data_IF_998246954440
#
_entry.id   IF_998246954440
#
_cell.length_a   1.000
_cell.length_b   1.000
_cell.length_c   1.000
_cell.angle_alpha   90.00
_cell.angle_beta   90.00
_cell.angle_gamma   90.00
#
_symmetry.space_group_name_H-M   'P 1'
#
loop_
_entity.id
_entity.type
_entity.pdbx_description
1 polymer ?
#
# COMPACT_ATOMS: atom_id res chain seq x y z
N UNK A 1 18.82 3.59 -10.76
CA UNK A 1 17.10 3.82 -10.37
C UNK A 1 16.50 5.07 -11.15
N UNK A 2 15.78 5.23 -11.68
CA UNK A 2 14.96 6.23 -12.49
C UNK A 2 14.24 7.25 -10.92
N UNK A 3 15.00 8.02 -10.83
CA UNK A 3 14.39 9.34 -9.99
C UNK A 3 13.09 9.48 -10.08
N UNK A 4 12.02 8.63 -9.49
CA UNK A 4 10.64 9.34 -9.83
C UNK A 4 10.36 10.80 -9.20
N UNK A 5 9.52 11.20 -9.70
CA UNK A 5 9.85 12.88 -9.37
C UNK A 5 8.10 12.67 -8.72
N UNK A 6 7.82 12.73 -7.28
CA UNK A 6 6.34 13.41 -6.92
C UNK A 6 5.75 14.75 -7.32
N UNK A 7 6.58 15.43 -8.15
CA UNK A 7 5.50 16.44 -8.63
C UNK A 7 5.13 16.22 -10.04
N UNK A 8 5.79 15.22 -10.99
CA UNK A 8 5.21 15.16 -11.77
C UNK A 8 4.24 14.24 -11.55
N UNK A 9 4.20 12.98 -10.82
CA UNK A 9 2.79 12.34 -10.35
C UNK A 9 1.46 13.05 -10.00
N UNK A 10 1.96 14.44 -9.10
CA UNK A 10 1.13 15.53 -8.91
C UNK A 10 0.37 16.30 -9.88
N UNK A 11 0.91 16.47 -10.88
CA UNK A 11 0.18 17.21 -12.11
C UNK A 11 -0.25 16.44 -12.79
N UNK A 12 0.33 15.37 -13.39
CA UNK A 12 -0.26 13.80 -14.16
C UNK A 12 -2.05 14.13 -14.48
N UNK A 13 -2.72 14.39 -13.55
CA UNK A 13 -3.73 14.45 -13.52
C UNK A 13 -4.67 15.59 -12.54
N UNK A 14 -4.97 16.59 -13.33
CA UNK A 14 -5.68 17.61 -12.49
C UNK A 14 -7.10 17.44 -11.78
N UNK A 15 -7.87 16.65 -11.42
CA UNK A 15 -9.04 16.08 -10.96
C UNK A 15 -8.30 15.74 -9.68
N UNK A 16 -7.50 14.75 -9.38
CA UNK A 16 -6.59 13.81 -8.59
C UNK A 16 -5.55 14.63 -7.62
N UNK A 17 -5.41 16.25 -8.06
CA UNK A 17 -4.42 16.88 -7.49
C UNK A 17 -4.27 17.12 -6.28
N UNK A 18 -5.57 17.16 -5.32
CA UNK A 18 -5.57 17.92 -4.71
C UNK A 18 -5.40 16.51 -3.56
N UNK A 19 -5.62 15.45 -3.96
CA UNK A 19 -5.40 14.41 -3.23
C UNK A 19 -4.30 13.76 -3.13
N UNK A 20 -3.33 13.79 -3.98
CA UNK A 20 -1.82 13.32 -4.83
C UNK A 20 -1.28 14.75 -3.95
N UNK A 21 -1.38 15.80 -4.00
CA UNK A 21 -0.99 16.71 -2.66
C UNK A 21 -0.73 16.64 -1.54
N UNK A 22 -2.16 16.06 -1.01
CA UNK A 22 -2.01 16.05 -0.05
C UNK A 22 -1.29 14.58 0.58
N UNK A 23 -1.32 13.11 -0.12
CA UNK A 23 -0.42 11.98 0.01
C UNK A 23 0.77 12.52 0.22
N UNK A 24 1.69 13.34 -0.82
CA UNK A 24 2.93 13.72 -0.60
C UNK A 24 2.66 14.87 0.47
N UNK A 25 2.58 15.36 0.82
CA UNK A 25 1.73 16.63 2.74
C UNK A 25 2.72 15.18 3.45
N UNK A 26 1.48 14.20 3.52
CA UNK A 26 1.66 12.97 4.64
C UNK A 26 3.05 12.38 4.35
N UNK A 27 3.47 12.13 3.28
CA UNK A 27 4.56 11.40 2.86
C UNK A 27 5.65 12.36 3.51
N UNK A 28 5.90 13.33 3.49
CA UNK A 28 7.00 14.47 3.86
C UNK A 28 6.69 14.94 5.45
N UNK A 29 5.30 14.44 6.07
CA UNK A 29 5.36 14.11 7.18
C UNK A 29 6.08 13.36 8.13
N UNK A 30 5.87 12.16 7.66
CA UNK A 30 6.22 10.81 7.76
C UNK A 30 7.89 10.60 7.85
N UNK A 31 8.30 11.47 6.92
CA UNK A 31 10.03 11.22 6.43
C UNK A 31 10.60 12.23 7.26
N UNK A 32 10.07 13.71 7.94
CA UNK A 32 10.38 14.25 8.50
C UNK A 32 10.76 13.69 10.22
N UNK A 33 10.21 12.74 10.25
CA UNK A 33 9.70 12.47 11.93
C UNK A 33 10.86 11.08 11.92
N UNK A 34 11.95 11.01 12.39
CA UNK A 34 13.27 9.50 12.18
C UNK A 34 12.09 8.52 12.87
N UNK A 35 11.63 8.52 14.01
CA UNK A 35 10.68 7.29 14.50
C UNK A 35 9.43 7.15 13.99
N UNK A 36 8.81 7.89 12.86
CA UNK A 36 8.08 7.32 12.05
C UNK A 36 8.33 7.26 10.88
N UNK A 37 9.30 7.79 9.69
CA UNK A 37 9.91 7.21 9.22
C UNK A 37 10.99 5.76 9.06
N UNK A 38 11.04 5.59 10.41
CA UNK A 38 11.90 4.06 10.52
C UNK A 38 10.45 3.32 10.69
N UNK A 39 9.55 3.36 11.54
CA UNK A 39 8.85 2.23 11.82
C UNK A 39 7.39 2.47 10.57
N UNK A 40 7.02 2.80 9.90
CA UNK A 40 5.81 3.17 8.64
C UNK A 40 6.73 2.95 7.44
N UNK A 41 6.61 1.60 7.21
CA UNK A 41 6.63 1.18 5.68
C UNK A 41 5.48 1.05 5.26
N UNK A 42 5.70 1.82 3.99
CA UNK A 42 4.88 1.75 3.07
C UNK A 42 4.73 0.73 1.89
N UNK A 43 3.17 0.36 1.74
CA UNK A 43 3.24 -1.10 0.88
C UNK A 43 1.41 -0.47 -0.05
N UNK A 44 0.71 -1.57 -0.73
CA UNK A 44 -0.20 -1.14 -1.27
C UNK A 44 -0.24 -0.49 -2.51
N UNK A 45 -1.67 0.27 -3.08
CA UNK A 45 -1.37 0.93 -4.47
C UNK A 45 -0.95 2.18 -4.25
N UNK A 46 -0.76 2.86 -3.79
CA UNK A 46 0.25 4.15 -3.77
C UNK A 46 1.48 3.66 -4.06
N UNK A 47 2.01 2.92 -3.58
CA UNK A 47 3.78 2.32 -3.58
C UNK A 47 3.38 1.99 -4.90
N UNK A 48 2.06 1.53 -5.43
CA UNK A 48 2.45 0.52 -6.99
C UNK A 48 2.28 1.91 -7.85
N UNK A 49 1.61 3.08 -7.13
CA UNK A 49 1.67 4.29 -8.34
C UNK A 49 2.94 5.05 -8.59
N UNK A 50 3.98 5.11 -7.07
CA UNK A 50 4.96 5.79 -6.63
C UNK A 50 6.35 5.23 -7.48
N UNK A 51 6.59 3.70 -7.25
CA UNK A 51 7.95 2.91 -7.48
C UNK A 51 7.43 2.25 -9.07
N UNK A 52 6.38 2.26 -9.18
CA UNK A 52 6.47 1.36 -10.41
C UNK A 52 5.56 1.85 -11.68
N UNK A 53 5.02 3.70 -11.94
CA UNK A 53 3.65 4.32 -11.98
C UNK A 53 2.50 3.67 -12.79
N UNK A 54 2.14 2.58 -11.68
CA UNK A 54 0.71 2.20 -12.08
C UNK A 54 -0.08 2.97 -12.48
N UNK A 55 -1.12 2.74 -13.66
CA UNK A 55 -2.26 3.58 -14.18
C UNK A 55 -3.38 3.38 -13.19
N UNK A 56 -3.17 2.77 -12.50
CA UNK A 56 -4.52 2.16 -11.05
C UNK A 56 -4.59 2.74 -10.55
N UNK A 57 -5.81 3.96 -10.36
CA UNK A 57 -6.15 4.58 -9.35
C UNK A 57 -6.49 4.68 -8.03
N UNK A 58 -5.66 4.75 -7.01
CA UNK A 58 -5.85 4.36 -5.29
C UNK A 58 -6.29 5.97 -4.80
N UNK A 59 -7.26 5.51 -3.60
CA UNK A 59 -7.53 6.56 -2.81
C UNK A 59 -7.02 6.25 -1.33
N UNK A 60 -6.21 5.27 -0.96
CA UNK A 60 -5.85 5.02 0.29
C UNK A 60 -4.36 4.59 0.15
N UNK A 61 -3.87 4.93 1.53
CA UNK A 61 -2.46 5.09 1.74
C UNK A 61 -2.28 3.56 2.89
N UNK A 62 -1.31 2.78 2.34
CA UNK A 62 -1.03 1.86 3.30
C UNK A 62 0.11 1.52 3.94
N UNK A 63 0.10 1.33 5.28
CA UNK A 63 1.05 1.16 5.79
C UNK A 63 1.71 0.15 6.77
N UNK A 64 2.64 -0.68 6.94
CA UNK A 64 3.01 -1.96 7.95
C UNK A 64 4.33 -1.87 9.03
N UNK A 65 4.38 -2.41 10.01
CA UNK A 65 5.20 -1.92 11.15
C UNK A 65 5.20 -3.47 12.04
N UNK A 66 6.44 -3.44 12.10
CA UNK A 66 7.13 -5.04 12.98
C UNK A 66 6.76 -4.76 14.11
N UNK A 67 6.27 -3.71 14.73
CA UNK A 67 6.04 -3.29 16.01
C UNK A 67 4.85 -3.87 16.69
N UNK A 68 4.44 -4.41 17.97
CA UNK A 68 3.48 -5.33 18.14
C UNK A 68 2.87 -4.43 19.00
N UNK A 69 1.56 -5.00 19.27
CA UNK A 69 0.28 -4.13 19.74
C UNK A 69 0.36 -3.42 21.34
N UNK A 70 1.03 -4.45 21.85
CA UNK A 70 1.13 -4.14 23.28
C UNK A 70 2.20 -2.79 23.49
N UNK A 71 3.40 -3.27 22.45
CA UNK A 71 4.15 -2.06 22.33
C UNK A 71 3.97 -0.57 21.71
N UNK A 72 2.90 -0.85 21.34
CA UNK A 72 2.11 0.54 20.56
C UNK A 72 1.49 1.34 21.32
N UNK A 73 1.98 2.50 21.68
CA UNK A 73 1.43 3.75 21.80
C UNK A 73 0.59 4.74 20.97
N UNK A 74 -0.40 4.68 21.11
CA UNK A 74 -2.01 5.03 19.93
C UNK A 74 -1.37 7.01 20.47
N UNK A 75 -1.64 7.44 21.47
CA UNK A 75 -0.98 9.05 21.96
C UNK A 75 -0.13 9.37 21.40
N UNK A 76 0.89 8.45 22.00
CA UNK A 76 2.53 9.02 21.25
C UNK A 76 2.39 9.43 20.12
N UNK A 77 2.10 8.10 19.24
CA UNK A 77 2.40 8.37 17.45
C UNK A 77 1.45 9.41 17.30
N UNK A 78 0.13 9.14 17.33
CA UNK A 78 -0.71 10.58 17.23
C UNK A 78 -0.31 11.77 16.82
N UNK A 79 0.05 12.06 18.49
CA UNK A 79 0.97 13.17 19.09
C UNK A 79 1.66 13.71 18.07
N UNK A 80 3.19 12.77 17.47
CA UNK A 80 3.92 12.68 16.36
C UNK A 80 3.74 12.96 15.12
N UNK A 81 2.40 12.24 14.55
CA UNK A 81 1.82 12.52 13.58
C UNK A 81 1.53 14.16 12.85
N UNK A 82 1.04 14.35 13.84
CA UNK A 82 -0.24 15.82 14.08
C UNK A 82 0.97 16.73 14.29
N UNK A 83 1.67 16.83 14.86
CA UNK A 83 3.10 17.66 15.04
C UNK A 83 3.71 17.47 13.86
N UNK A 84 3.56 16.40 13.07
CA UNK A 84 4.89 16.82 11.71
C UNK A 84 3.91 16.96 10.52
N UNK A 85 2.49 17.06 10.36
CA UNK A 85 1.62 16.97 9.39
C UNK A 85 1.89 18.58 9.56
N UNK A 86 1.59 19.35 10.63
CA UNK A 86 1.86 20.96 10.53
C UNK A 86 3.12 21.26 10.04
N UNK A 87 4.05 20.67 10.53
CA UNK A 87 5.40 21.06 9.58
C UNK A 87 5.48 20.85 8.23
N UNK A 88 5.11 19.41 7.85
CA UNK A 88 5.21 19.43 6.50
C UNK A 88 3.88 20.24 5.57
N UNK A 89 2.87 20.29 6.07
CA UNK A 89 1.63 22.06 5.42
C UNK A 89 1.99 22.87 5.19
N UNK A 90 3.18 23.47 5.71
CA UNK A 90 3.92 24.91 5.48
C UNK A 90 4.61 24.52 4.51
N UNK A 91 5.56 23.73 4.96
CA UNK A 91 6.70 23.13 3.89
C UNK A 91 6.47 22.94 2.34
N UNK A 92 5.62 22.18 2.08
CA UNK A 92 4.73 22.06 0.91
C UNK A 92 4.59 23.07 -0.11
N UNK A 93 4.02 24.03 0.39
CA UNK A 93 3.92 25.59 -0.17
C UNK A 93 2.40 25.20 -1.41
N UNK A 94 1.87 24.24 -0.97
CA UNK A 94 0.47 24.08 -1.79
C UNK A 94 -0.77 25.05 -1.34
N UNK A 95 -0.66 25.47 -0.30
CA UNK A 95 -1.99 26.09 0.58
C UNK A 95 -2.77 24.78 0.89
N UNK A 96 -2.66 23.58 1.00
CA UNK A 96 -3.53 22.76 1.21
C UNK A 96 -3.47 22.22 2.69
N UNK A 97 -4.11 21.91 3.52
CA UNK A 97 -4.29 22.04 4.83
C UNK A 97 -4.56 20.24 5.02
N UNK A 98 -3.83 19.26 5.64
CA UNK A 98 -3.99 18.38 5.99
C UNK A 98 -4.18 18.13 8.00
N UNK A 99 -5.02 17.11 8.39
CA UNK A 99 -5.31 17.17 9.74
C UNK A 99 -5.46 16.10 9.89
N UNK A 100 -5.36 14.76 10.98
CA UNK A 100 -6.10 13.94 11.46
C UNK A 100 -7.73 14.45 12.29
N UNK A 101 -8.13 13.58 11.29
CA UNK A 101 -10.18 13.78 11.70
C UNK A 101 -10.57 12.74 12.50
N UNK A 102 -9.02 11.26 12.22
CA UNK A 102 -9.67 10.14 13.38
C UNK A 102 -8.84 9.33 13.10
N UNK A 103 -8.31 8.62 14.85
CA UNK A 103 -7.24 7.79 14.87
C UNK A 103 -7.58 6.65 15.68
N UNK A 104 -7.88 5.36 15.25
CA UNK A 104 -8.38 4.02 15.93
C UNK A 104 -7.85 2.74 15.45
N UNK A 105 -7.53 2.17 16.48
CA UNK A 105 -7.51 0.79 16.81
C UNK A 105 -8.47 -0.21 16.12
N UNK A 106 -8.04 -1.10 15.23
CA UNK A 106 -9.59 -2.09 14.86
C UNK A 106 -7.96 -3.60 14.97
N UNK A 107 -8.48 -4.36 15.32
CA UNK A 107 -9.43 -4.20 16.31
C UNK A 107 -8.56 -3.75 17.79
N UNK A 108 -10.11 -3.22 18.67
CA UNK A 108 -9.52 -2.20 19.65
C UNK A 108 -8.81 -3.17 20.96
N UNK A 109 -8.93 -4.63 20.99
CA UNK A 109 -7.97 -4.91 21.99
C UNK A 109 -6.62 -5.75 21.58
N UNK A 110 -5.83 -5.76 23.04
CA UNK A 110 -4.27 -5.84 22.80
C UNK A 110 -4.01 -7.44 22.32
N UNK A 111 -4.59 -8.46 22.45
CA UNK A 111 -4.28 -9.99 22.23
C UNK A 111 -5.05 -10.17 20.73
N UNK A 112 -5.21 -8.97 19.66
CA UNK A 112 -5.51 -9.33 18.26
C UNK A 112 -4.34 -9.09 17.61
N UNK A 113 -4.33 -10.21 16.94
CA UNK A 113 -3.24 -11.12 15.76
C UNK A 113 -2.36 -10.04 15.70
N UNK A 114 -3.60 -9.14 14.49
CA UNK A 114 -3.14 -8.61 13.39
C UNK A 114 -3.87 -7.24 13.01
N UNK A 115 -3.67 -6.36 14.06
CA UNK A 115 -4.51 -5.16 14.38
C UNK A 115 -3.91 -4.19 13.70
N UNK A 116 -5.19 -3.21 12.90
CA UNK A 116 -4.73 -2.16 12.05
C UNK A 116 -5.05 -0.51 12.44
N UNK A 117 -4.32 0.36 12.95
CA UNK A 117 -4.73 1.91 13.25
C UNK A 117 -5.15 2.41 11.80
N UNK A 118 -6.55 2.27 11.78
CA UNK A 118 -7.19 2.91 11.00
C UNK A 118 -7.01 4.56 11.14
N UNK A 119 -6.86 5.74 10.40
CA UNK A 119 -6.53 6.81 10.67
C UNK A 119 -7.15 7.55 9.17
N UNK A 120 -8.14 8.39 9.51
CA UNK A 120 -8.37 9.68 8.69
C UNK A 120 -7.90 10.87 8.82
N UNK A 121 -7.40 11.17 7.88
CA UNK A 121 -6.73 12.55 7.03
C UNK A 121 -7.48 13.09 6.41
N UNK A 122 -8.13 14.02 6.90
CA UNK A 122 -9.14 15.21 6.25
C UNK A 122 -8.19 16.51 5.10
N UNK A 123 -8.41 16.95 4.12
CA UNK A 123 -7.46 18.44 3.68
C UNK A 123 -8.53 18.44 2.93
N UNK A 124 -7.67 19.87 3.07
CA UNK A 124 -8.35 21.04 2.12
C UNK A 124 -7.78 22.44 1.42
N UNK A 125 -8.10 22.99 0.58
CA UNK A 125 -7.27 24.27 0.69
C UNK A 125 -7.70 25.37 1.15
N UNK A 126 -7.16 25.65 1.87
CA UNK A 126 -6.86 27.05 2.99
C UNK A 126 -7.87 28.02 2.06
N UNK A 127 -8.49 28.66 2.46
CA UNK A 127 -9.49 29.55 2.41
C UNK A 127 -10.58 29.19 1.62
N UNK A 128 -11.06 27.75 1.17
CA UNK A 128 -11.95 27.20 0.43
C UNK A 128 -13.12 27.19 1.45
N UNK A 129 -14.19 26.70 0.80
CA UNK A 129 -15.73 26.57 1.70
C UNK A 129 -15.34 25.22 2.92
N UNK A 130 -14.91 24.03 2.12
CA UNK A 130 -14.46 22.92 3.24
C UNK A 130 -13.73 23.36 3.94
N UNK A 131 -12.89 24.30 4.00
CA UNK A 131 -11.46 24.40 5.10
C UNK A 131 -11.84 24.60 6.32
N UNK A 132 -13.14 25.96 6.84
CA UNK A 132 -13.78 25.42 7.84
C UNK A 132 -13.75 24.08 8.85
N UNK A 133 -14.34 22.82 7.53
CA UNK A 133 -14.81 21.82 7.88
C UNK A 133 -13.82 21.22 8.53
N UNK A 134 -12.59 21.14 8.08
CA UNK A 134 -11.45 20.10 8.28
C UNK A 134 -11.13 21.20 9.33
N UNK A 135 -11.22 22.22 9.96
CA UNK A 135 -10.41 22.93 11.41
C UNK A 135 -11.58 22.35 12.37
N UNK A 136 -13.05 21.79 12.15
CA UNK A 136 -14.02 21.66 12.98
C UNK A 136 -13.96 20.05 13.28
N UNK A 137 -12.78 19.59 12.41
CA UNK A 137 -12.63 18.19 12.48
C UNK A 137 -13.70 16.81 11.88
N UNK A 138 -14.53 17.48 10.99
CA UNK A 138 -15.36 16.99 10.02
C UNK A 138 -15.47 17.52 8.61
N UNK A 139 -14.04 17.24 8.17
CA UNK A 139 -13.76 17.19 6.63
C UNK A 139 -14.67 16.71 5.61
N UNK A 140 -14.77 16.90 4.34
CA UNK A 140 -15.88 16.21 3.09
C UNK A 140 -14.52 15.66 2.68
N UNK A 141 -13.69 15.62 2.31
CA UNK A 141 -12.45 14.84 1.40
C UNK A 141 -11.35 14.31 2.51
N UNK A 142 -11.46 13.52 2.52
CA UNK A 142 -10.65 12.32 3.53
C UNK A 142 -9.36 11.51 2.96
N UNK A 143 -8.25 11.26 3.32
CA UNK A 143 -7.40 10.30 2.47
C UNK A 143 -7.54 8.73 4.06
N UNK A 144 -7.86 7.91 3.63
CA UNK A 144 -7.94 6.88 4.45
C UNK A 144 -6.26 5.95 4.75
N UNK A 145 -5.79 5.90 5.75
CA UNK A 145 -4.63 5.15 6.21
C UNK A 145 -4.62 4.31 6.97
N UNK A 146 -4.27 3.25 6.41
CA UNK A 146 -4.56 1.76 7.00
C UNK A 146 -2.71 1.45 7.89
N UNK A 147 -2.60 1.37 9.23
CA UNK A 147 -1.04 1.18 9.48
C UNK A 147 -1.51 -0.27 10.04
N UNK A 148 -1.30 -1.11 9.29
CA UNK A 148 -0.61 -2.37 9.84
C UNK A 148 0.16 -3.07 10.60
N UNK A 149 -0.15 -3.01 12.22
CA UNK A 149 0.93 -3.37 13.18
C UNK A 149 0.87 -5.48 13.26
N UNK A 150 1.94 -6.08 14.25
CA UNK A 150 2.30 -6.90 14.36
C UNK A 150 3.00 -7.53 12.55
N UNK A 151 3.21 -7.08 11.93
CA UNK A 151 3.66 -6.82 10.13
C UNK A 151 4.92 -6.87 10.42
N UNK A 152 5.61 -8.07 10.24
CA UNK A 152 7.37 -7.93 10.06
C UNK A 152 7.67 -8.11 8.48
N UNK A 153 8.38 -7.06 8.30
CA UNK A 153 8.69 -6.72 7.06
C UNK A 153 10.60 -7.13 7.05
N UNK A 154 10.82 -8.09 6.06
CA UNK A 154 12.04 -8.21 6.03
C UNK A 154 12.74 -7.83 4.58
N UNK A 155 12.39 -7.02 3.96
CA UNK A 155 12.82 -6.61 2.88
C UNK A 155 12.54 -5.11 2.32
N UNK A 156 13.05 -4.00 2.90
CA UNK A 156 12.82 -3.10 2.43
C UNK A 156 13.43 -2.05 1.30
N UNK A 157 12.64 -1.46 0.48
CA UNK A 157 13.28 -0.16 -0.06
C UNK A 157 13.36 1.21 -0.05
N UNK A 158 14.00 1.93 -0.76
CA UNK A 158 14.32 3.30 0.01
C UNK A 158 13.29 4.29 -1.00
N UNK A 159 12.20 4.77 -1.30
CA UNK A 159 11.94 6.09 -1.80
C UNK A 159 12.22 6.97 -1.62
N UNK A 160 13.13 8.10 -2.29
CA UNK A 160 13.71 9.59 -2.03
C UNK A 160 12.42 10.03 -2.38
N UNK A 161 11.66 11.21 -1.65
CA UNK A 161 11.38 12.31 -1.55
C UNK A 161 12.29 13.23 -2.13
N UNK A 162 11.79 14.65 -1.73
CA UNK A 162 12.29 15.90 -2.60
C UNK A 162 13.03 16.03 -1.21
N UNK A 163 14.45 17.18 -0.69
CA UNK A 163 15.03 17.57 -0.38
C UNK A 163 16.06 16.22 0.51
N UNK A 164 16.44 15.79 -0.22
CA UNK A 164 16.68 13.95 0.47
C UNK A 164 16.11 13.43 1.42
N UNK A 165 15.15 14.03 1.94
CA UNK A 165 13.31 12.94 2.55
C UNK A 165 13.86 11.80 1.83
N UNK A 166 13.49 10.93 2.80
CA UNK A 166 13.35 9.61 2.16
C UNK A 166 12.36 8.79 2.90
N UNK A 167 11.38 7.49 2.36
CA UNK A 167 10.36 7.07 3.02
C UNK A 167 11.23 5.31 3.00
N UNK A 168 10.54 4.78 3.75
CA UNK A 168 10.50 3.09 3.84
C UNK A 168 9.43 2.40 3.00
N UNK A 169 9.61 1.56 1.97
CA UNK A 169 8.77 1.09 1.25
C UNK A 169 8.54 -0.63 1.19
N UNK A 170 7.93 -1.20 1.33
CA UNK A 170 8.03 -2.44 0.55
C UNK A 170 8.97 -2.68 -0.78
N UNK A 171 9.73 -3.64 -0.50
CA UNK A 171 10.47 -4.35 -2.07
C UNK A 171 9.56 -4.69 -2.70
N UNK A 172 10.30 -4.62 -3.95
CA UNK A 172 9.72 -5.92 -5.31
C UNK A 172 9.30 -7.15 -4.84
N UNK A 173 9.79 -7.75 -3.76
CA UNK A 173 9.81 -9.30 -2.88
C UNK A 173 8.44 -9.05 -1.99
N UNK A 174 8.92 -8.00 -1.15
CA UNK A 174 7.63 -8.20 -0.11
C UNK A 174 6.58 -7.92 -0.73
N UNK A 175 6.37 -7.08 -1.23
CA UNK A 175 4.92 -6.54 -2.59
C UNK A 175 4.58 -7.97 -3.11
N UNK A 176 5.23 -8.48 -3.62
CA UNK A 176 4.49 -9.45 -4.72
C UNK A 176 4.09 -10.94 -3.80
N UNK A 177 5.33 -10.85 -3.20
CA UNK A 177 4.55 -11.95 -2.21
C UNK A 177 3.57 -11.75 -1.05
N UNK A 178 3.39 -10.14 -0.42
CA UNK A 178 2.14 -9.99 0.14
C UNK A 178 0.73 -10.26 -0.95
N UNK A 179 0.95 -9.62 -1.63
CA UNK A 179 -0.37 -9.88 -3.47
C UNK A 179 -0.52 -11.10 -3.36
N UNK A 180 0.49 -12.02 -3.65
CA UNK A 180 0.13 -13.37 -3.80
C UNK A 180 -0.81 -14.10 -2.65
N UNK A 181 -0.33 -13.54 -1.25
CA UNK A 181 -0.58 -14.50 -0.08
C UNK A 181 -1.96 -13.64 0.34
N UNK A 182 -2.24 -12.51 -0.19
CA UNK A 182 -3.75 -12.16 -0.22
C UNK A 182 -4.42 -12.79 -0.79
N UNK A 183 -4.27 -12.88 -2.71
CA UNK A 183 -5.25 -13.54 -3.27
C UNK A 183 -5.10 -15.25 -2.95
N UNK A 184 -4.41 -15.42 -2.07
CA UNK A 184 -4.69 -17.07 -1.99
C UNK A 184 -5.62 -16.99 -0.94
N UNK A 185 -5.39 -15.87 0.16
CA UNK A 185 -6.09 -16.10 1.60
C UNK A 185 -7.82 -15.90 0.76
N UNK A 186 -8.11 -15.43 0.48
CA UNK A 186 -9.20 -14.45 -0.55
C UNK A 186 -10.12 -15.77 0.00
N UNK A 187 -10.23 -17.02 -0.52
CA UNK A 187 -11.28 -17.99 0.07
C UNK A 187 -11.59 -17.65 1.60
N UNK A 188 -10.77 -18.21 2.32
CA UNK A 188 -10.70 -18.30 3.90
C UNK A 188 -11.55 -16.72 4.52
N UNK A 189 -11.19 -16.12 4.08
CA UNK A 189 -11.58 -14.38 4.45
C UNK A 189 -13.24 -14.04 3.25
N UNK A 190 -13.22 -15.43 2.50
CA UNK A 190 -14.71 -14.89 2.06
C UNK A 190 -14.49 -13.11 1.33
N UNK A 191 -13.74 -13.25 0.47
CA UNK A 191 -13.84 -11.71 -0.33
C UNK A 191 -13.07 -11.84 -1.65
N UNK A 192 -13.27 -10.81 -2.30
CA UNK A 192 -12.99 -11.06 -3.64
C UNK A 192 -11.69 -9.93 -3.70
N UNK A 193 -10.54 -10.27 -4.31
CA UNK A 193 -9.09 -9.41 -4.30
C UNK A 193 -9.04 -9.42 -5.59
N UNK A 194 -9.42 -8.82 -6.35
CA UNK A 194 -9.42 -8.48 -8.23
C UNK A 194 -8.55 -7.51 -8.57
N UNK A 195 -8.21 -6.50 -7.54
CA UNK A 195 -7.20 -5.64 -8.01
C UNK A 195 -5.54 -6.20 -7.90
N UNK A 196 -5.05 -7.20 -6.90
CA UNK A 196 -4.01 -7.72 -6.76
C UNK A 196 -3.38 -8.59 -7.89
N UNK A 197 -4.46 -8.93 -8.91
CA UNK A 197 -4.15 -9.98 -9.98
C UNK A 197 -3.75 -8.77 -11.15
N UNK A 198 -4.65 -7.89 -11.30
CA UNK A 198 -4.07 -6.82 -12.18
C UNK A 198 -2.86 -6.31 -11.99
N UNK A 199 -2.31 -5.75 -10.30
CA UNK A 199 -1.30 -5.30 -9.41
C UNK A 199 -0.12 -6.66 -10.01
N UNK A 200 -0.20 -7.82 -9.77
CA UNK A 200 1.15 -8.80 -10.30
C UNK A 200 1.20 -8.36 -10.70
N UNK A 201 0.63 -8.84 -11.72
CA UNK A 201 0.29 -8.72 -13.71
C UNK A 201 1.33 -7.32 -14.27
N UNK A 202 0.93 -6.20 -13.92
CA UNK A 202 1.51 -5.15 -14.32
C UNK A 202 3.03 -5.01 -13.45
N UNK A 203 2.95 -5.27 -12.29
CA UNK A 203 4.71 -5.48 -12.08
C UNK A 203 5.40 -6.33 -12.42
N UNK A 204 4.85 -7.49 -13.06
CA UNK A 204 5.62 -9.08 -13.60
C UNK A 204 5.60 -8.80 -15.04
N UNK A 205 4.76 -7.69 -15.76
CA UNK A 205 5.19 -8.18 -16.87
C UNK A 205 5.90 -7.35 -17.76
N UNK A 206 6.88 -6.66 -17.02
CA UNK A 206 7.77 -5.91 -17.92
C UNK A 206 9.46 -5.59 -16.64
N UNK A 207 9.05 -6.35 -15.38
CA UNK A 207 10.01 -5.71 -14.81
C UNK A 207 11.53 -6.40 -14.72
N UNK A 208 12.57 -6.37 -14.83
CA UNK A 208 14.05 -6.90 -15.33
C UNK A 208 14.21 -8.15 -13.93
N UNK A 209 13.81 -8.05 -12.75
CA UNK A 209 14.09 -9.50 -11.70
C UNK A 209 12.95 -10.15 -12.01
N UNK A 210 11.90 -10.21 -12.93
CA UNK A 210 11.01 -11.21 -12.87
C UNK A 210 11.69 -12.79 -13.23
N UNK A 211 12.51 -13.10 -13.96
CA UNK A 211 13.16 -13.96 -14.40
C UNK A 211 14.66 -14.28 -13.22
N UNK A 212 15.07 -13.01 -12.27
CA UNK A 212 16.17 -13.56 -11.67
C UNK A 212 15.61 -14.43 -10.51
N UNK A 213 16.54 -15.13 -10.71
CA UNK A 213 16.36 -16.31 -9.71
C UNK A 213 16.37 -16.20 -8.29
N UNK A 214 17.24 -15.70 -7.74
CA UNK A 214 17.10 -15.11 -6.32
C UNK A 214 16.09 -14.55 -5.79
N UNK A 215 15.76 -13.03 -6.68
CA UNK A 215 14.53 -12.49 -6.38
C UNK A 215 13.11 -13.51 -6.43
N UNK A 216 13.27 -14.79 -7.35
CA UNK A 216 12.44 -15.55 -7.48
C UNK A 216 12.40 -16.30 -5.81
N UNK A 217 13.23 -16.72 -5.85
CA UNK A 217 13.42 -17.62 -4.43
C UNK A 217 13.13 -16.61 -3.40
N UNK A 218 13.40 -15.70 -2.85
CA UNK A 218 12.76 -14.56 -1.88
C UNK A 218 11.59 -14.27 -1.85
N UNK A 219 10.82 -14.05 -3.03
CA UNK A 219 9.49 -13.98 -3.19
C UNK A 219 9.05 -15.61 -2.40
N UNK A 220 9.47 -16.52 -3.00
CA UNK A 220 8.97 -17.78 -2.58
C UNK A 220 8.64 -17.84 -0.82
N UNK A 221 10.26 -17.44 -0.91
CA UNK A 221 10.50 -17.61 1.26
C UNK A 221 9.64 -16.65 2.01
N UNK A 222 9.60 -15.32 1.13
CA UNK A 222 8.61 -14.08 1.54
C UNK A 222 7.23 -14.86 1.92
N UNK A 223 6.90 -14.96 0.55
CA UNK A 223 5.10 -15.50 0.10
C UNK A 223 4.66 -16.69 1.69
N UNK A 224 6.43 -17.86 1.45
CA UNK A 224 5.64 -18.92 2.79
C UNK A 224 5.72 -18.15 4.12
N UNK A 225 6.57 -17.41 4.54
CA UNK A 225 6.47 -16.77 5.57
C UNK A 225 5.46 -15.81 6.21
N UNK A 226 5.23 -15.24 5.32
CA UNK A 226 4.01 -14.42 5.71
C UNK A 226 2.12 -15.02 5.38
N UNK A 227 2.61 -15.83 4.86
CA UNK A 227 1.27 -16.98 4.63
C UNK A 227 0.92 -17.80 5.95
N UNK A 228 2.18 -18.54 6.55
CA UNK A 228 1.92 -18.75 8.01
C UNK A 228 1.74 -18.05 8.88
N UNK A 229 2.34 -16.97 8.79
CA UNK A 229 1.70 -15.87 10.05
C UNK A 229 0.18 -15.39 9.99
N UNK A 230 -0.57 -15.90 9.08
CA UNK A 230 -2.04 -15.60 8.58
C UNK A 230 -2.54 -16.95 8.86
N UNK A 231 -1.85 -18.52 8.85
CA UNK A 231 -2.35 -19.30 9.17
C UNK A 231 -3.34 -20.12 7.62
N UNK A 232 -2.13 -19.52 6.59
CA UNK A 232 -2.43 -20.28 5.42
C UNK A 232 -1.47 -20.73 4.56
N UNK A 233 -1.59 -22.24 4.31
CA UNK A 233 -0.55 -22.97 3.55
C UNK A 233 -0.84 -22.59 2.08
N UNK A 234 0.37 -22.59 1.62
CA UNK A 234 0.68 -22.31 -0.11
C UNK A 234 1.56 -23.02 -0.81
N UNK A 235 0.92 -23.82 -1.53
CA UNK A 235 1.74 -24.68 -2.77
C UNK A 235 1.65 -24.43 -4.02
N UNK A 236 2.78 -25.42 -4.65
CA UNK A 236 2.53 -24.76 -5.91
C UNK A 236 1.35 -25.00 -7.00
N UNK A 237 0.54 -25.79 -6.83
CA UNK A 237 -0.95 -25.61 -7.47
C UNK A 237 -1.73 -24.59 -6.74
N UNK A 238 -1.59 -23.80 -5.38
CA UNK A 238 -2.84 -23.11 -5.03
C UNK A 238 -3.50 -22.19 -5.81
N UNK A 239 -2.72 -21.32 -6.89
CA UNK A 239 -2.79 -20.84 -7.74
C UNK A 239 -4.17 -21.48 -8.68
N UNK A 240 -3.96 -22.96 -9.00
CA UNK A 240 -4.62 -23.69 -9.85
C UNK A 240 -6.09 -24.08 -9.34
N UNK A 241 -5.99 -23.75 -7.98
CA UNK A 241 -7.36 -24.15 -7.81
C UNK A 241 -8.81 -22.95 -8.46
N UNK A 242 -9.98 -23.93 -8.82
CA UNK A 242 -10.92 -23.10 -9.45
C UNK A 242 -11.63 -21.93 -8.71
N UNK A 243 -11.24 -21.89 -6.93
CA UNK A 243 -12.28 -20.88 -6.35
C UNK A 243 -11.55 -19.99 -5.90
N UNK A 244 -10.07 -20.14 -6.39
CA UNK A 244 -9.42 -18.64 -6.05
C UNK A 244 -9.41 -18.09 -7.84
N UNK A 245 -9.70 -18.75 -8.34
CA UNK A 245 -9.59 -18.26 -9.95
C UNK A 245 -11.00 -17.54 -9.88
N UNK A 246 -12.34 -18.31 -9.63
CA UNK A 246 -13.66 -17.39 -10.01
C UNK A 246 -13.59 -16.62 -8.52
N UNK A 247 -13.06 -15.93 -7.29
CA UNK A 247 -13.40 -14.93 -6.74
C UNK A 247 -12.40 -13.98 -7.00
N UNK A 248 -11.05 -14.16 -8.01
CA UNK A 248 -10.56 -13.33 -8.70
C UNK A 248 -10.74 -13.12 -9.73
N UNK A 249 -11.53 -13.07 -10.49
CA UNK A 249 -12.67 -12.93 -11.78
C UNK A 249 -13.28 -11.98 -10.92
N UNK A 250 -14.07 -12.63 -9.73
CA UNK A 250 -15.42 -12.04 -9.19
C UNK A 250 -15.16 -10.26 -9.54
N UNK A 251 -16.09 -9.32 -10.12
CA UNK A 251 -15.80 -7.75 -10.09
C UNK A 251 -14.62 -7.07 -11.21
N UNK A 252 -13.99 -8.41 -11.63
CA UNK A 252 -12.43 -8.14 -12.70
C UNK A 252 -12.96 -7.11 -13.12
N UNK A 253 -13.98 -6.99 -14.13
CA UNK A 253 -14.21 -5.74 -15.29
C UNK A 253 -14.96 -4.47 -14.77
N UNK A 254 -15.36 -5.00 -13.19
CA UNK A 254 -15.36 -3.60 -12.30
C UNK A 254 -14.61 -2.56 -12.33
N UNK A 255 -13.11 -2.67 -12.74
CA UNK A 255 -11.87 -2.33 -12.32
C UNK A 255 -11.79 -1.06 -13.51
N UNK A 256 -12.46 -1.03 -14.33
CA UNK A 256 -11.95 -0.35 -15.84
C UNK A 256 -11.78 0.74 -15.42
N UNK A 257 -12.85 1.40 -14.65
CA UNK A 257 -12.88 3.07 -13.94
C UNK A 257 -11.53 3.15 -13.42
N UNK A 258 -11.15 2.11 -12.70
CA UNK A 258 -9.85 2.57 -11.41
C UNK A 258 -8.38 2.19 -12.70
N UNK A 259 -8.92 2.67 -13.67
CA UNK A 259 -7.18 2.26 -14.60
C UNK A 259 -7.53 3.00 -15.60
N UNK A 260 -6.31 3.84 -15.59
CA UNK A 260 -6.20 5.04 -17.31
C UNK A 260 -5.41 3.99 -18.35
N UNK A 261 -6.21 3.56 -19.37
CA UNK A 261 -5.84 2.93 -20.35
C UNK A 261 -7.19 1.62 -20.09
N UNK A 262 -7.06 0.32 -21.31
CA UNK A 262 -7.65 -0.39 -21.07
C UNK A 262 -7.09 -1.50 -19.98
N UNK A 263 -8.52 -1.91 -19.49
CA UNK A 263 -8.20 -3.31 -18.61
C UNK A 263 -7.75 -4.73 -19.61
N UNK A 264 -6.74 -5.02 -18.90
CA UNK A 264 -6.54 -6.55 -20.08
C UNK A 264 -6.87 -7.40 -19.42
N UNK A 265 -7.73 -8.38 -20.73
CA UNK A 265 -8.65 -9.81 -20.36
C UNK A 265 -8.10 -10.71 -19.12
N UNK A 266 -8.59 -10.87 -18.11
CA UNK A 266 -8.70 -11.66 -17.03
C UNK A 266 -7.99 -12.59 -17.42
N UNK A 267 -8.42 -13.77 -18.52
CA UNK A 267 -7.82 -14.85 -18.64
C UNK A 267 -6.29 -15.08 -18.85
N UNK A 268 -6.14 -13.86 -19.70
CA UNK A 268 -4.20 -13.67 -20.18
C UNK A 268 -3.75 -12.97 -18.68
N UNK A 269 -4.13 -11.90 -18.14
CA UNK A 269 -4.23 -11.56 -16.86
C UNK A 269 -3.30 -12.61 -15.87
N UNK A 270 -4.44 -13.64 -15.67
CA UNK A 270 -4.95 -14.58 -14.43
C UNK A 270 -3.49 -15.69 -14.69
N UNK A 271 -3.50 -16.47 -16.23
CA UNK A 271 -2.72 -16.99 -16.72
C UNK A 271 -1.20 -17.26 -16.47
N UNK A 272 -0.54 -15.65 -16.89
CA UNK A 272 1.03 -15.40 -16.88
C UNK A 272 1.09 -15.20 -15.29
N UNK A 273 0.10 -14.64 -14.67
CA UNK A 273 0.42 -14.79 -12.79
C UNK A 273 0.81 -16.16 -12.45
N UNK A 274 0.03 -16.85 -12.94
CA UNK A 274 0.06 -18.46 -12.35
C UNK A 274 0.93 -18.84 -12.81
N UNK A 275 1.15 -18.42 -14.08
CA UNK A 275 2.86 -19.10 -15.02
C UNK A 275 3.45 -18.77 -14.25
N UNK A 276 3.95 -17.38 -13.43
CA UNK A 276 5.04 -16.86 -12.43
C UNK A 276 4.98 -17.89 -11.59
N UNK A 277 3.77 -17.71 -10.61
CA UNK A 277 3.51 -18.74 -9.46
C UNK A 277 4.20 -19.70 -9.65
N UNK A 278 4.03 -20.55 -10.29
CA UNK A 278 4.38 -21.53 -10.33
C UNK A 278 5.26 -22.19 -10.73
N UNK A 279 6.25 -21.41 -11.76
CA UNK A 279 7.83 -21.22 -11.64
C UNK A 279 8.63 -20.97 -10.68
N UNK A 280 8.04 -20.39 -9.62
CA UNK A 280 8.74 -19.98 -8.63
C UNK A 280 9.63 -21.78 -7.68
N UNK A 281 10.83 -21.11 -7.45
CA UNK A 281 11.68 -22.81 -7.06
C UNK A 281 11.01 -23.76 -5.66
N UNK A 282 9.65 -23.51 -5.71
CA UNK A 282 8.60 -25.01 -5.07
C UNK A 282 10.14 -25.81 -4.27
N UNK A 283 10.48 -26.52 -4.99
CA UNK A 283 11.71 -27.57 -4.67
C UNK A 283 12.59 -27.45 -3.80
N UNK A 284 12.79 -25.99 -3.69
CA UNK A 284 13.54 -25.65 -2.70
C UNK A 284 13.33 -25.08 -1.16
N UNK A 285 12.08 -25.86 -0.77
CA UNK A 285 11.18 -24.94 0.34
C UNK A 285 10.36 -26.41 0.99
#
# INVERSE_FOLDING_TARGET
MQKFDIKEWINQNSEHRSFRQAVHTILTAIAGTPSLQTAMIMKGGVLLALSYRSPRYTSDIDFSTATKRPDFNLDDFRGKLEASLIDAVEDSGYGLDCRIQRCKMSPPHDEATMPTLQINIGYAYKGQHNYKRLLEGRATTVISLDYSLNEPVEEIDIFELEDGNVIHTYSLVEMVAEKFRALLQQEVRKRARRQDIYDLHYVLSDHPLRNDSDTQARILKRLIDKSRIRDLSVHLDSMSNPEIRNRTALEYSKMAPEIEGDLPPFDEVYAIVESFYRALPWEKV
#
